data_IF_428801713372
#
_entry.id   IF_428801713372
#
_cell.length_a   1.000
_cell.length_b   1.000
_cell.length_c   1.000
_cell.angle_alpha   90.00
_cell.angle_beta   90.00
_cell.angle_gamma   90.00
#
_symmetry.space_group_name_H-M   'P 1'
#
loop_
_entity.id
_entity.type
_entity.pdbx_description
1 polymer ?
#
# COMPACT_ATOMS: atom_id res chain seq x y z
N UNK A 1 27.85 23.65 -20.27
CA UNK A 1 26.20 23.08 -20.70
C UNK A 1 26.54 21.97 -20.61
N UNK A 2 25.58 21.78 -19.71
CA UNK A 2 24.89 20.24 -19.07
C UNK A 2 24.02 19.91 -20.43
N UNK A 3 24.53 18.54 -20.56
CA UNK A 3 23.05 17.60 -21.46
C UNK A 3 22.36 17.57 -20.94
N UNK A 4 21.09 18.50 -20.43
CA UNK A 4 19.87 16.97 -20.22
C UNK A 4 19.37 15.89 -21.07
N UNK A 5 20.36 14.65 -20.46
CA UNK A 5 20.11 13.38 -21.00
C UNK A 5 18.20 13.21 -21.25
N UNK A 6 18.03 13.26 -22.24
CA UNK A 6 16.69 12.61 -22.63
C UNK A 6 16.34 11.21 -21.93
N UNK A 7 15.53 11.57 -21.05
CA UNK A 7 15.00 10.65 -20.45
C UNK A 7 14.45 9.84 -21.30
N UNK A 8 14.34 8.15 -21.50
CA UNK A 8 13.12 7.37 -22.09
C UNK A 8 12.12 7.71 -21.56
N UNK A 9 10.70 6.79 -22.65
CA UNK A 9 9.50 6.90 -22.01
C UNK A 9 9.53 6.01 -20.70
N UNK A 10 9.89 5.20 -20.56
CA UNK A 10 9.81 4.20 -18.85
C UNK A 10 10.35 5.45 -18.07
N UNK A 11 11.31 5.55 -18.12
CA UNK A 11 12.13 6.86 -17.21
C UNK A 11 11.32 7.68 -16.15
N UNK A 12 10.81 8.12 -17.62
CA UNK A 12 9.81 9.43 -17.47
C UNK A 12 8.19 9.42 -16.56
N UNK A 13 7.70 7.77 -17.50
CA UNK A 13 6.81 7.51 -16.21
C UNK A 13 7.18 7.18 -14.89
N UNK A 14 8.64 6.52 -14.58
CA UNK A 14 8.81 5.98 -13.15
C UNK A 14 8.90 7.64 -12.30
N UNK A 15 9.91 8.69 -12.92
CA UNK A 15 9.81 9.50 -12.51
C UNK A 15 8.66 10.46 -12.25
N UNK A 16 8.01 10.46 -12.93
CA UNK A 16 6.50 10.97 -12.52
C UNK A 16 5.52 9.98 -11.38
N UNK A 17 5.60 8.99 -11.29
CA UNK A 17 5.23 8.11 -10.08
C UNK A 17 5.75 8.69 -8.76
N UNK A 18 6.85 8.59 -9.11
CA UNK A 18 8.06 8.94 -7.63
C UNK A 18 7.36 10.76 -7.23
N UNK A 19 7.08 11.41 -7.80
CA UNK A 19 6.82 12.90 -7.71
C UNK A 19 5.14 12.92 -7.65
N UNK A 20 4.41 12.19 -7.86
CA UNK A 20 3.25 11.85 -7.59
C UNK A 20 3.46 11.66 -6.10
N UNK A 21 3.75 10.32 -5.72
CA UNK A 21 3.98 9.39 -4.17
C UNK A 21 4.38 10.64 -3.55
N UNK A 22 5.41 11.32 -3.70
CA UNK A 22 5.98 12.61 -2.69
C UNK A 22 4.71 13.58 -2.47
N UNK A 23 3.97 14.04 -3.37
CA UNK A 23 2.94 15.40 -3.66
C UNK A 23 1.78 14.39 -2.67
N UNK A 24 1.61 12.97 -2.39
CA UNK A 24 0.42 12.34 -1.66
C UNK A 24 0.68 12.38 -0.16
N UNK A 25 2.02 11.90 -0.19
CA UNK A 25 2.86 12.16 1.32
C UNK A 25 2.71 13.64 2.01
N UNK A 26 3.46 14.59 1.55
CA UNK A 26 3.36 16.13 1.50
C UNK A 26 1.71 16.63 1.83
N UNK A 27 1.11 16.63 0.59
CA UNK A 27 -0.36 17.30 0.57
C UNK A 27 -1.24 16.76 0.14
N UNK A 28 -1.28 15.30 0.34
CA UNK A 28 -2.43 14.66 0.03
C UNK A 28 -3.10 14.35 -0.99
N UNK A 29 -3.85 13.15 -1.36
CA UNK A 29 -4.35 12.92 -2.48
C UNK A 29 -5.40 13.89 -3.47
N UNK A 30 -5.30 14.69 -2.74
CA UNK A 30 -6.09 16.04 -3.96
C UNK A 30 -5.07 16.39 -4.46
N UNK A 31 -3.72 16.26 -3.74
CA UNK A 31 -2.61 17.10 -4.65
C UNK A 31 -1.65 16.33 -6.10
N UNK A 32 -2.53 15.31 -5.74
CA UNK A 32 -1.88 14.17 -7.21
C UNK A 32 -2.79 14.72 -8.71
N UNK A 33 -2.28 15.48 -9.19
CA UNK A 33 -2.77 16.06 -10.51
C UNK A 33 -1.77 16.00 -11.54
N UNK A 34 -1.87 15.89 -13.13
CA UNK A 34 -0.83 16.13 -14.18
C UNK A 34 -0.20 17.07 -13.69
N UNK A 35 -0.97 18.55 -13.55
CA UNK A 35 -0.41 19.67 -13.46
C UNK A 35 0.94 19.43 -12.51
N UNK A 36 0.34 19.30 -11.41
CA UNK A 36 1.34 19.25 -10.00
C UNK A 36 2.38 18.48 -10.40
N UNK A 37 2.36 17.15 -11.08
CA UNK A 37 3.54 16.69 -11.08
C UNK A 37 4.22 16.41 -12.10
N UNK A 38 3.68 17.53 -13.47
CA UNK A 38 4.45 17.92 -14.54
C UNK A 38 5.20 19.02 -13.89
N UNK A 39 4.38 19.84 -13.42
CA UNK A 39 5.44 21.04 -12.54
C UNK A 39 6.86 20.51 -11.79
N UNK A 40 6.76 19.55 -11.00
CA UNK A 40 7.47 19.20 -9.91
C UNK A 40 8.95 18.14 -10.63
N UNK A 41 8.13 17.25 -11.93
CA UNK A 41 9.32 17.04 -12.76
C UNK A 41 10.07 18.02 -14.01
N UNK A 42 9.77 19.38 -14.19
CA UNK A 42 9.80 20.04 -15.30
C UNK A 42 9.54 19.66 -16.27
N UNK A 43 8.19 18.89 -16.36
CA UNK A 43 7.68 18.46 -17.82
C UNK A 43 6.29 19.15 -18.11
N UNK A 44 5.74 19.33 -19.06
CA UNK A 44 4.70 19.85 -19.56
C UNK A 44 3.49 18.92 -19.09
N UNK A 45 2.17 19.58 -19.00
CA UNK A 45 1.37 19.06 -18.53
C UNK A 45 0.80 17.78 -19.92
N UNK A 46 0.50 17.88 -21.10
CA UNK A 46 0.46 17.34 -22.46
C UNK A 46 1.36 15.94 -22.03
N UNK A 47 2.57 16.05 -22.04
CA UNK A 47 3.72 14.95 -21.50
C UNK A 47 3.43 14.04 -20.35
N UNK A 48 2.38 14.32 -19.72
CA UNK A 48 1.97 13.53 -18.49
C UNK A 48 0.45 13.32 -19.52
N UNK A 49 -0.38 14.03 -19.49
CA UNK A 49 -1.51 13.47 -20.57
C UNK A 49 -1.47 11.98 -21.49
N UNK A 50 -0.18 12.49 -21.89
CA UNK A 50 0.48 11.68 -22.88
C UNK A 50 0.45 9.73 -22.20
N UNK A 51 1.35 10.28 -20.82
CA UNK A 51 1.53 8.98 -20.79
C UNK A 51 0.44 8.35 -19.88
N UNK A 52 -0.53 9.35 -18.87
CA UNK A 52 -1.62 8.66 -18.53
C UNK A 52 -2.97 8.60 -18.35
N UNK A 53 -2.86 9.43 -19.75
CA UNK A 53 -4.06 9.72 -19.99
C UNK A 53 -5.45 10.58 -19.10
N UNK A 54 -5.10 10.45 -18.56
CA UNK A 54 -6.13 11.25 -17.47
C UNK A 54 -5.14 11.64 -15.56
N UNK A 55 -6.26 12.01 -15.13
CA UNK A 55 -5.65 12.72 -13.49
C UNK A 55 -6.07 11.06 -12.84
N UNK A 56 -6.70 10.51 -13.16
CA UNK A 56 -7.71 9.17 -12.83
C UNK A 56 -6.41 8.07 -12.90
N UNK A 57 -5.97 8.06 -14.21
CA UNK A 57 -4.86 6.94 -14.48
C UNK A 57 -3.37 7.33 -13.90
N UNK A 58 -3.36 8.78 -14.01
CA UNK A 58 -1.96 8.80 -13.23
C UNK A 58 -1.94 8.66 -11.61
N UNK A 59 -3.37 8.35 -10.97
CA UNK A 59 -3.70 7.91 -9.45
C UNK A 59 -3.26 6.44 -9.39
N UNK A 60 -4.32 5.49 -10.69
CA UNK A 60 -4.04 4.69 -10.57
C UNK A 60 -2.41 3.86 -11.11
N UNK A 61 -2.12 4.21 -11.77
CA UNK A 61 -0.72 4.55 -11.85
C UNK A 61 0.16 4.37 -10.36
N UNK A 62 -0.41 5.45 -9.59
CA UNK A 62 0.48 5.67 -8.28
C UNK A 62 0.14 4.25 -7.31
N UNK A 63 -1.02 3.75 -7.36
CA UNK A 63 -1.74 3.07 -6.83
C UNK A 63 -1.50 1.69 -6.95
N UNK A 64 -0.93 1.55 -8.68
CA UNK A 64 -0.11 0.36 -8.74
C UNK A 64 1.08 0.37 -8.50
N UNK A 65 1.99 1.25 -8.71
CA UNK A 65 3.68 1.25 -8.17
C UNK A 65 3.45 1.15 -6.65
N UNK A 66 2.76 1.81 -5.20
CA UNK A 66 2.59 1.66 -4.32
C UNK A 66 2.05 0.20 -4.26
N UNK A 67 1.44 -0.55 -3.97
CA UNK A 67 0.96 -1.65 -3.97
C UNK A 67 1.79 -3.03 -4.53
N UNK A 68 2.46 -2.81 -5.96
CA UNK A 68 3.62 -3.31 -6.06
C UNK A 68 4.64 -3.39 -5.25
N UNK A 69 5.23 -2.26 -4.39
CA UNK A 69 6.27 -2.23 -3.81
C UNK A 69 5.79 -2.49 -2.56
N UNK A 70 4.62 -2.35 -2.03
CA UNK A 70 4.44 -2.69 -0.62
C UNK A 70 4.18 -4.45 -0.71
N UNK A 71 3.51 -5.21 -1.59
CA UNK A 71 3.89 -6.33 -1.54
C UNK A 71 4.59 -6.81 -1.69
N UNK A 72 5.74 -6.71 -2.55
CA UNK A 72 6.96 -7.73 -2.45
C UNK A 72 7.47 -7.19 -1.37
N UNK A 73 7.72 -6.43 -0.45
CA UNK A 73 7.88 -6.10 0.77
C UNK A 73 7.50 -6.68 1.48
N UNK A 74 6.07 -7.00 1.39
CA UNK A 74 5.50 -8.02 2.62
C UNK A 74 5.50 -9.53 2.20
N UNK A 75 5.65 -9.59 0.98
CA UNK A 75 6.24 -11.59 1.07
C UNK A 75 7.16 -11.65 1.12
N UNK A 76 8.25 -10.64 1.00
CA UNK A 76 9.93 -11.17 1.65
C UNK A 76 9.79 -11.22 3.46
N UNK A 77 8.80 -10.30 3.92
CA UNK A 77 8.77 -10.11 5.41
C UNK A 77 8.12 -11.59 5.92
N UNK A 78 7.13 -12.32 5.12
CA UNK A 78 6.11 -13.47 5.24
C UNK A 78 6.95 -14.53 5.23
N UNK A 79 7.72 -14.60 4.08
CA UNK A 79 8.94 -16.05 4.09
C UNK A 79 9.58 -15.42 5.44
N UNK A 80 10.77 -14.59 5.60
CA UNK A 80 11.44 -14.55 6.59
C UNK A 80 10.99 -15.14 7.54
N UNK A 81 9.67 -14.39 8.29
CA UNK A 81 9.01 -15.13 9.20
C UNK A 81 8.76 -16.37 9.10
N UNK A 82 8.51 -17.24 8.15
CA UNK A 82 7.83 -18.75 7.99
C UNK A 82 9.24 -19.78 8.58
N UNK A 83 10.31 -19.13 7.71
CA UNK A 83 11.86 -19.49 8.19
C UNK A 83 12.59 -19.25 9.35
N UNK A 84 12.03 -18.56 10.41
CA UNK A 84 12.18 -18.30 11.96
C UNK A 84 13.29 -16.85 11.91
N UNK A 85 13.12 -15.89 11.24
CA UNK A 85 14.15 -15.00 10.63
C UNK A 85 13.71 -13.76 10.82
N UNK A 86 12.57 -13.43 10.67
CA UNK A 86 11.23 -12.57 10.59
C UNK A 86 10.25 -12.53 12.47
N UNK A 87 9.82 -11.52 12.22
CA UNK A 87 8.34 -11.29 13.18
C UNK A 87 7.32 -10.98 12.87
N UNK A 88 6.18 -11.23 13.46
CA UNK A 88 4.80 -10.66 13.34
C UNK A 88 4.40 -9.48 12.79
N UNK A 89 5.31 -8.78 14.01
CA UNK A 89 5.54 -7.31 14.53
C UNK A 89 5.90 -6.74 12.93
N UNK A 90 6.92 -6.94 12.42
CA UNK A 90 7.29 -6.74 11.12
C UNK A 90 6.33 -6.35 9.87
N UNK A 91 5.91 -7.53 10.13
CA UNK A 91 4.59 -7.49 8.95
C UNK A 91 3.63 -6.67 8.91
N UNK A 92 3.19 -6.40 10.49
CA UNK A 92 1.83 -5.52 10.70
C UNK A 92 2.25 -4.03 10.54
N UNK A 93 3.93 -4.07 10.62
CA UNK A 93 4.06 -2.56 10.78
C UNK A 93 4.11 -2.05 9.14
N UNK A 94 4.97 -2.85 8.41
CA UNK A 94 4.80 -2.67 6.76
C UNK A 94 3.33 -2.45 6.25
N UNK A 95 2.40 -3.10 6.83
CA UNK A 95 1.05 -3.34 6.43
C UNK A 95 0.51 -1.77 6.76
N UNK A 96 0.50 -1.68 8.23
CA UNK A 96 0.13 0.05 8.92
C UNK A 96 0.70 0.85 7.90
N UNK A 97 2.22 0.69 7.69
CA UNK A 97 2.53 1.82 7.39
C UNK A 97 2.80 2.17 5.79
N UNK A 98 2.52 1.21 5.12
CA UNK A 98 1.98 1.52 3.91
C UNK A 98 0.22 2.48 3.24
N UNK A 99 -0.76 1.86 3.97
CA UNK A 99 -1.66 2.60 4.51
C UNK A 99 -1.40 4.26 5.11
N UNK A 100 -1.01 4.10 6.01
CA UNK A 100 -0.57 5.35 6.73
C UNK A 100 0.69 6.58 6.44
N UNK A 101 1.48 6.02 6.54
CA UNK A 101 3.11 7.14 6.24
C UNK A 101 3.28 6.57 5.00
N UNK A 102 3.05 6.22 4.15
CA UNK A 102 2.94 5.99 2.71
C UNK A 102 1.85 6.56 1.22
N UNK A 103 0.49 6.54 2.82
CA UNK A 103 -0.21 7.24 1.89
C UNK A 103 -1.04 6.57 1.28
N UNK A 104 -1.37 5.30 1.07
CA UNK A 104 -1.97 4.29 0.92
C UNK A 104 -3.64 4.19 0.55
N UNK A 105 -3.85 4.62 2.27
CA UNK A 105 -5.33 4.44 2.75
C UNK A 105 -5.57 5.96 2.55
N UNK A 106 -5.17 7.19 2.03
CA UNK A 106 -5.85 8.46 1.57
C UNK A 106 -6.17 8.34 0.41
N UNK A 107 -5.22 7.46 -0.38
CA UNK A 107 -5.29 7.68 -1.62
C UNK A 107 -6.61 7.04 -2.57
N UNK A 108 -6.60 5.46 -1.49
CA UNK A 108 -8.01 4.24 -1.68
C UNK A 108 -9.07 5.11 -1.71
N UNK A 109 -8.75 5.68 -0.52
CA UNK A 109 -10.24 6.68 -0.09
C UNK A 109 -10.72 7.56 -0.92
N UNK A 110 -9.94 8.49 -1.37
CA UNK A 110 -10.06 9.21 -2.72
C UNK A 110 -10.78 8.96 -3.67
N UNK A 111 -10.10 7.88 -3.82
CA UNK A 111 -10.40 7.33 -5.48
C UNK A 111 -12.09 6.38 -5.07
N UNK A 112 -11.93 6.15 -4.25
CA UNK A 112 -13.29 5.43 -3.99
C UNK A 112 -14.68 6.57 -3.75
N UNK A 113 -14.50 7.13 -2.66
CA UNK A 113 -15.10 8.81 -2.78
C UNK A 113 -15.31 9.70 -4.21
N UNK A 114 -14.45 9.14 -5.13
CA UNK A 114 -14.35 10.30 -6.22
C UNK A 114 -15.38 9.53 -7.32
N UNK A 115 -16.51 8.38 -7.07
CA UNK A 115 -16.81 8.00 -7.69
C UNK A 115 -16.38 6.71 -9.06
N UNK A 116 -15.34 6.37 -8.48
CA UNK A 116 -15.08 5.70 -9.77
C UNK A 116 -14.65 3.79 -9.25
N UNK A 117 -15.70 3.20 -9.29
CA UNK A 117 -16.09 1.49 -9.53
C UNK A 117 -15.05 1.00 -9.43
N UNK A 118 -13.81 1.22 -10.43
CA UNK A 118 -12.42 0.29 -10.96
C UNK A 118 -11.48 0.62 -10.35
N UNK A 119 -11.53 2.12 -9.38
CA UNK A 119 -10.05 2.70 -8.56
C UNK A 119 -8.95 1.71 -8.13
N UNK A 120 -10.15 0.84 -7.40
CA UNK A 120 -9.13 0.22 -6.17
C UNK A 120 -8.56 -1.31 -7.35
N UNK A 121 -8.93 -1.61 -8.35
CA UNK A 121 -8.69 -2.91 -9.44
C UNK A 121 -6.91 -3.33 -9.10
N UNK A 122 -6.25 -2.28 -9.12
CA UNK A 122 -4.77 -2.42 -9.32
C UNK A 122 -4.36 -3.05 -8.17
N UNK A 123 -4.72 -2.55 -6.82
CA UNK A 123 -4.70 -2.91 -5.14
C UNK A 123 -4.85 -4.37 -5.60
N UNK A 124 -6.09 -5.05 -5.42
CA UNK A 124 -6.97 -5.77 -5.45
C UNK A 124 -6.13 -6.51 -6.16
N UNK A 125 -5.62 -6.56 -7.88
CA UNK A 125 -4.65 -6.88 -8.14
C UNK A 125 -3.40 -7.62 -7.78
N UNK A 126 -2.68 -6.77 -6.92
CA UNK A 126 -1.69 -6.64 -6.74
C UNK A 126 -1.83 -7.93 -4.89
N UNK A 127 -3.08 -7.60 -4.47
CA UNK A 127 -3.16 -8.27 -2.76
C UNK A 127 -3.61 -9.57 -3.68
N UNK A 128 -4.04 -10.21 -4.70
CA UNK A 128 -4.48 -11.58 -4.97
C UNK A 128 -3.22 -12.21 -4.94
N UNK A 129 -2.39 -11.18 -6.01
CA UNK A 129 -0.99 -11.79 -6.27
C UNK A 129 -0.23 -12.18 -5.17
N UNK A 130 0.18 -11.11 -4.48
CA UNK A 130 0.94 -11.68 -2.99
C UNK A 130 -0.11 -13.03 -2.40
N UNK A 131 -1.22 -13.03 -2.46
CA UNK A 131 -1.70 -14.38 -1.76
C UNK A 131 -1.62 -15.53 -2.27
N UNK A 132 -1.50 -15.67 -3.92
CA UNK A 132 -1.22 -16.95 -4.61
C UNK A 132 0.44 -16.96 -4.66
N UNK A 133 1.29 -15.80 -4.21
CA UNK A 133 2.88 -16.09 -3.98
C UNK A 133 2.91 -16.60 -2.78
N UNK A 134 2.12 -16.08 -1.90
CA UNK A 134 2.60 -16.60 -0.64
C UNK A 134 1.65 -18.45 -0.38
N UNK A 135 1.19 -18.64 -1.33
CA UNK A 135 0.68 -19.96 -1.40
C UNK A 135 0.44 -20.90 0.07
N UNK A 136 -0.05 -21.48 0.09
CA UNK A 136 -0.35 -22.91 1.29
C UNK A 136 0.98 -22.99 2.18
N UNK A 137 1.13 -22.30 3.16
CA UNK A 137 2.38 -22.26 4.23
C UNK A 137 1.62 -23.16 5.52
N UNK A 138 2.44 -23.32 5.91
CA UNK A 138 1.53 -24.37 7.43
C UNK A 138 0.28 -23.90 8.16
N UNK A 139 -0.07 -22.45 7.42
CA UNK A 139 -1.53 -22.14 7.74
C UNK A 139 -2.89 -22.55 6.68
N UNK A 140 -4.04 -22.93 6.80
CA UNK A 140 -4.69 -23.22 5.42
C UNK A 140 -4.50 -21.60 4.22
N UNK A 141 -5.24 -21.82 3.33
CA UNK A 141 -5.26 -20.82 2.37
C UNK A 141 -6.55 -20.17 2.54
N UNK A 142 -7.37 -20.49 3.39
CA UNK A 142 -8.95 -19.86 3.72
C UNK A 142 -8.53 -18.77 4.91
N UNK A 143 -7.47 -19.16 6.07
CA UNK A 143 -7.21 -18.19 6.95
C UNK A 143 -5.93 -17.44 6.86
N UNK A 144 -5.39 -17.99 5.86
CA UNK A 144 -4.78 -16.44 5.38
C UNK A 144 -5.35 -15.28 4.71
N UNK A 145 -6.38 -15.85 4.12
CA UNK A 145 -7.07 -15.09 3.03
C UNK A 145 -7.91 -13.66 4.16
N UNK A 146 -8.41 -14.55 4.96
CA UNK A 146 -8.94 -13.83 6.49
C UNK A 146 -8.45 -13.05 7.08
N UNK A 147 -6.99 -13.57 7.56
CA UNK A 147 -6.01 -12.38 8.13
C UNK A 147 -5.52 -11.39 7.32
N UNK A 148 -5.38 -11.66 5.76
CA UNK A 148 -5.13 -10.46 4.91
C UNK A 148 -6.22 -9.31 4.97
N UNK A 149 -7.10 -10.13 4.94
CA UNK A 149 -8.39 -9.02 4.59
C UNK A 149 -8.74 -8.17 6.21
N UNK A 150 -8.56 -9.03 7.22
CA UNK A 150 -8.52 -8.05 8.48
C UNK A 150 -6.96 -7.17 8.55
N UNK A 151 -5.88 -7.71 8.36
CA UNK A 151 -4.80 -6.99 8.44
C UNK A 151 -5.35 -5.05 7.94
N UNK A 152 -5.68 -5.14 6.63
CA UNK A 152 -6.08 -4.44 5.24
C UNK A 152 -6.87 -3.70 5.77
N UNK A 153 -8.41 -4.06 6.79
CA UNK A 153 -9.20 -3.22 7.40
C UNK A 153 -9.22 -2.93 8.48
N UNK A 154 -8.49 -3.35 8.88
CA UNK A 154 -7.92 -2.65 10.77
C UNK A 154 -6.48 -1.67 10.19
N UNK A 155 -5.69 -1.67 9.11
CA UNK A 155 -4.27 -0.52 8.46
C UNK A 155 -5.15 0.62 7.81
N UNK A 156 -5.80 0.27 7.36
CA UNK A 156 -7.44 1.37 6.36
C UNK A 156 -7.59 2.07 7.49
N UNK A 157 -8.62 1.61 8.40
CA UNK A 157 -9.10 2.12 9.75
C UNK A 157 -8.43 2.73 10.56
N UNK A 158 -7.36 2.58 11.03
CA UNK A 158 -6.23 2.64 11.52
C UNK A 158 -5.76 4.28 11.24
N UNK A 159 -5.46 4.32 9.60
CA UNK A 159 -4.87 4.84 8.75
C UNK A 159 -5.55 6.09 8.86
N UNK A 160 -7.06 6.39 8.43
CA UNK A 160 -8.11 7.37 8.49
C UNK A 160 -8.84 7.52 9.93
N UNK A 161 -8.85 6.94 10.51
CA UNK A 161 -9.48 6.76 11.84
C UNK A 161 -9.10 6.73 13.09
N UNK A 162 -7.88 6.27 13.26
CA UNK A 162 -7.35 5.54 14.32
C UNK A 162 -6.65 6.31 15.50
N UNK A 163 -5.91 7.63 15.29
CA UNK A 163 -5.70 8.52 16.15
C UNK A 163 -6.86 8.89 17.19
N UNK A 164 -8.02 9.03 16.51
CA UNK A 164 -9.28 10.32 16.84
C UNK A 164 -9.90 8.90 17.85
N UNK A 165 -10.40 7.80 17.24
CA UNK A 165 -10.79 6.87 17.87
C UNK A 165 -9.96 5.62 19.36
N UNK A 166 -8.23 5.80 19.37
CA UNK A 166 -7.38 5.80 20.50
C UNK A 166 -7.64 6.60 21.22
N UNK A 167 -7.96 7.91 21.30
CA UNK A 167 -7.79 8.83 22.05
C UNK A 167 -9.21 8.91 22.60
N UNK A 168 -10.63 8.96 21.87
CA UNK A 168 -11.82 8.29 22.27
C UNK A 168 -12.28 7.22 23.24
N UNK A 169 -11.36 5.91 23.00
CA UNK A 169 -11.28 5.07 23.91
C UNK A 169 -10.40 5.23 24.93
N UNK A 170 -9.44 5.93 25.31
CA UNK A 170 -8.52 6.20 26.09
C UNK A 170 -7.36 5.05 25.90
N UNK A 171 -7.10 4.76 24.67
CA UNK A 171 -6.22 3.58 24.79
C UNK A 171 -4.24 4.44 23.62
N UNK A 172 -3.67 3.64 23.71
CA UNK A 172 -2.29 3.83 23.12
C UNK A 172 -2.51 4.19 21.58
N UNK A 173 -2.01 5.26 20.99
CA UNK A 173 -2.18 5.26 19.42
C UNK A 173 -1.82 4.15 18.66
N UNK A 174 -0.78 3.31 19.07
CA UNK A 174 -0.61 2.10 18.41
C UNK A 174 -1.48 0.63 18.42
N UNK A 175 -2.42 0.87 19.14
CA UNK A 175 -3.01 -0.27 19.90
C UNK A 175 -3.79 -1.08 18.71
N UNK A 176 -4.21 -0.58 18.15
CA UNK A 176 -4.85 -1.52 16.15
C UNK A 176 -3.84 -2.24 16.10
N UNK A 177 -2.20 -1.33 15.51
CA UNK A 177 -0.83 -2.56 15.74
C UNK A 177 -0.71 -3.41 16.73
N UNK A 178 -0.86 -3.46 18.04
CA UNK A 178 -0.87 -4.55 19.32
C UNK A 178 -1.66 -5.74 18.90
N UNK A 179 -3.14 -5.41 18.52
CA UNK A 179 -4.25 -6.28 17.93
C UNK A 179 -4.15 -7.02 16.58
N UNK A 180 -3.53 -6.04 15.71
CA UNK A 180 -3.26 -6.97 14.16
C UNK A 180 -1.71 -8.17 14.66
N UNK A 181 -0.98 -7.52 15.58
CA UNK A 181 0.36 -8.05 15.72
C UNK A 181 -0.33 -9.88 16.44
N UNK A 182 -1.04 -9.38 17.44
CA UNK A 182 -1.89 -10.83 18.04
C UNK A 182 -2.55 -11.49 17.35
N UNK A 183 -3.10 -11.12 16.16
CA UNK A 183 -3.87 -11.81 15.46
C UNK A 183 -3.19 -12.95 14.60
N UNK A 184 -2.14 -12.06 14.38
CA UNK A 184 -1.08 -12.84 13.24
C UNK A 184 -0.23 -13.58 13.94
N UNK A 185 0.11 -13.51 14.91
CA UNK A 185 0.89 -14.74 16.02
C UNK A 185 -0.24 -16.03 15.80
N UNK A 186 -0.93 -15.55 16.56
CA UNK A 186 -2.66 -16.65 16.84
C UNK A 186 -2.29 -17.30 15.96
N UNK A 187 -2.55 -16.68 14.54
CA UNK A 187 -2.51 -17.95 13.57
C UNK A 187 -2.03 -18.29 13.19
N UNK A 188 -0.50 -17.88 13.14
CA UNK A 188 0.67 -18.96 13.04
C UNK A 188 1.19 -19.90 14.22
N UNK A 189 0.72 -19.68 15.60
CA UNK A 189 0.59 -21.08 16.61
C UNK A 189 -0.29 -22.01 15.95
N UNK A 190 -1.36 -21.86 15.74
CA UNK A 190 -2.44 -22.51 15.77
C UNK A 190 -2.32 -23.54 14.33
N UNK A 191 -1.54 -23.30 13.53
CA UNK A 191 -1.17 -23.74 12.06
C UNK A 191 0.39 -24.47 12.60
N UNK A 192 0.85 -24.64 13.58
CA UNK A 192 1.87 -25.05 14.27
C UNK A 192 1.21 -26.57 15.16
N UNK A 193 0.17 -26.28 15.67
CA UNK A 193 -0.48 -27.20 16.60
C UNK A 193 -1.34 -27.91 15.68
N UNK A 194 -2.16 -28.21 14.31
CA UNK A 194 -2.28 -29.03 13.54
C UNK A 194 -1.58 -29.62 12.68
N UNK A 195 -0.24 -29.54 12.74
CA UNK A 195 0.50 -30.13 11.61
C UNK A 195 1.61 -31.23 12.50
N UNK A 196 1.55 -31.24 14.15
CA UNK A 196 1.86 -32.54 15.03
C UNK A 196 0.46 -33.13 15.37
#
# INVERSE_FOLDING_TARGET
MSIRKRLTQEESRAAAVEAARALLIELGPQAVTLKAVAARIGRTHANLLHHFGSALGLQKGLAEHLSRTVCATIADAVFAQRAGLGSAREIVDLVFDAFGKEGAGALASWMLLSGNEDALDPIIEEVHDLVDRLGPGVESVERMRQTTLALILMALGDALLGGAMAKALDLPRNAARLTAEKLLSDSAEHAHAVAD
#
